data_IF_434106071081
#
_entry.id   IF_434106071081
#
_cell.length_a   1.000
_cell.length_b   1.000
_cell.length_c   1.000
_cell.angle_alpha   90.00
_cell.angle_beta   90.00
_cell.angle_gamma   90.00
#
_symmetry.space_group_name_H-M   'P 1'
#
loop_
_entity.id
_entity.type
_entity.pdbx_description
1 polymer ?
#
# COMPACT_ATOMS: atom_id res chain seq x y z
N UNK A 1 30.57 -47.14 19.62
CA UNK A 1 30.70 -46.21 19.14
C UNK A 1 29.50 -45.09 18.87
N UNK A 2 28.66 -45.00 20.02
CA UNK A 2 27.18 -43.96 20.27
C UNK A 2 27.89 -42.49 20.08
N UNK A 3 27.13 -41.93 19.34
CA UNK A 3 27.32 -40.53 19.29
C UNK A 3 26.06 -40.26 19.82
N UNK A 4 25.90 -38.72 21.01
CA UNK A 4 24.89 -38.34 21.58
C UNK A 4 24.36 -37.10 20.74
N UNK A 5 23.91 -36.96 20.61
CA UNK A 5 23.41 -35.43 19.41
C UNK A 5 22.81 -34.63 20.42
N UNK A 6 23.90 -33.09 20.66
CA UNK A 6 22.84 -32.36 21.80
C UNK A 6 22.55 -31.53 21.24
N UNK A 7 21.12 -31.28 21.25
CA UNK A 7 20.10 -30.20 21.15
C UNK A 7 21.36 -28.49 20.90
N UNK A 8 21.21 -27.97 19.44
CA UNK A 8 22.22 -26.41 19.86
C UNK A 8 20.73 -25.67 20.19
N UNK A 9 21.34 -25.24 21.35
CA UNK A 9 20.33 -24.08 21.98
C UNK A 9 20.93 -22.68 21.15
N UNK A 10 19.13 -22.53 20.99
CA UNK A 10 19.06 -21.88 19.60
C UNK A 10 19.37 -19.96 20.86
N UNK A 11 20.69 -19.43 20.68
CA UNK A 11 20.77 -18.22 21.14
C UNK A 11 19.75 -16.86 20.99
N UNK A 12 19.62 -16.17 22.19
CA UNK A 12 18.44 -15.28 22.33
C UNK A 12 18.09 -14.70 20.71
N UNK A 13 17.28 -14.64 20.49
CA UNK A 13 16.39 -13.46 19.15
C UNK A 13 16.81 -12.11 19.92
N UNK A 14 18.06 -11.38 18.85
CA UNK A 14 17.81 -10.32 19.36
C UNK A 14 16.37 -9.87 18.98
N UNK A 15 16.11 -9.08 19.74
CA UNK A 15 14.64 -8.17 19.68
C UNK A 15 15.28 -7.13 18.74
N UNK A 16 15.27 -7.00 17.40
CA UNK A 16 15.54 -5.76 17.02
C UNK A 16 14.40 -4.70 17.71
N UNK A 17 14.97 -3.66 18.36
CA UNK A 17 14.81 -2.67 18.69
C UNK A 17 13.85 -1.64 17.49
N UNK A 18 12.15 -1.91 17.90
CA UNK A 18 11.50 -1.03 17.04
C UNK A 18 11.77 0.61 17.29
N UNK A 19 12.56 0.90 18.07
CA UNK A 19 12.58 2.12 18.63
C UNK A 19 13.95 2.86 18.05
N UNK A 20 14.26 3.74 17.24
CA UNK A 20 15.55 5.08 17.25
C UNK A 20 15.02 5.58 18.21
N UNK A 21 16.73 5.79 18.99
CA UNK A 21 17.07 6.21 19.67
C UNK A 21 17.03 8.53 19.47
N UNK A 22 17.03 8.50 18.21
CA UNK A 22 16.90 10.04 18.05
C UNK A 22 15.77 10.56 17.64
N UNK A 23 14.42 10.21 18.06
CA UNK A 23 13.38 10.98 18.22
C UNK A 23 12.85 12.00 16.94
N UNK A 24 13.36 11.53 15.72
CA UNK A 24 12.26 11.91 14.36
C UNK A 24 11.16 11.30 14.18
N UNK A 25 10.20 11.54 13.07
CA UNK A 25 8.53 11.26 13.98
C UNK A 25 8.82 9.59 13.18
N UNK A 26 8.62 8.73 13.97
CA UNK A 26 7.85 7.28 13.55
C UNK A 26 6.33 7.60 13.47
N UNK A 27 6.17 7.21 12.09
CA UNK A 27 4.70 6.62 11.56
C UNK A 27 4.77 5.11 12.82
N UNK A 28 3.47 5.73 13.65
CA UNK A 28 3.00 4.52 14.24
C UNK A 28 1.50 4.25 14.03
N UNK A 29 1.81 2.68 14.40
CA UNK A 29 0.57 1.77 13.89
C UNK A 29 -0.57 2.25 14.25
N UNK A 30 -2.50 2.78 13.82
CA UNK A 30 -3.14 3.45 14.55
C UNK A 30 -3.24 4.76 14.90
N UNK A 31 -1.91 5.30 14.78
CA UNK A 31 -2.11 6.77 14.67
C UNK A 31 -3.18 7.31 13.62
N UNK A 32 -3.62 8.41 14.39
CA UNK A 32 -4.07 9.54 13.42
C UNK A 32 -3.76 10.98 13.11
N UNK A 33 -3.80 10.70 12.05
CA UNK A 33 -3.72 12.41 11.68
C UNK A 33 -4.55 12.70 10.08
N UNK A 34 -4.77 14.32 9.30
CA UNK A 34 -4.53 13.71 8.04
C UNK A 34 -3.62 13.79 7.41
N UNK A 35 -3.75 13.83 5.96
CA UNK A 35 -3.31 13.23 4.61
C UNK A 35 -1.67 14.25 4.62
N UNK A 36 -1.93 14.91 4.86
CA UNK A 36 -0.95 16.40 4.94
C UNK A 36 0.23 16.00 5.88
N UNK A 37 -0.21 15.71 7.07
CA UNK A 37 0.48 15.64 8.24
C UNK A 37 1.64 14.13 7.85
N UNK A 38 0.46 13.55 7.39
CA UNK A 38 1.45 12.10 7.15
C UNK A 38 1.74 11.50 6.09
N UNK A 39 1.57 12.89 5.06
CA UNK A 39 3.05 12.64 4.39
C UNK A 39 4.17 13.65 4.48
N UNK A 40 4.00 13.85 5.05
CA UNK A 40 5.21 15.29 5.64
C UNK A 40 5.75 14.45 6.79
N UNK A 41 4.88 13.21 7.40
CA UNK A 41 6.26 12.73 7.70
C UNK A 41 6.69 11.40 7.16
N UNK A 42 5.76 10.64 6.51
CA UNK A 42 6.10 9.90 5.62
C UNK A 42 7.57 9.98 4.61
N UNK A 43 7.79 10.62 3.88
CA UNK A 43 8.64 11.37 3.20
C UNK A 43 9.93 11.70 4.01
N UNK A 44 10.31 11.77 5.50
CA UNK A 44 11.38 11.48 6.26
C UNK A 44 11.40 10.59 6.93
N UNK A 45 10.91 9.11 6.21
CA UNK A 45 11.03 8.10 7.32
C UNK A 45 11.89 7.55 6.65
N UNK A 46 13.03 6.51 7.09
CA UNK A 46 13.96 5.41 6.62
C UNK A 46 13.54 4.67 4.84
N UNK A 47 14.68 4.65 4.23
CA UNK A 47 13.93 4.02 3.27
C UNK A 47 13.55 2.77 3.60
N UNK A 48 12.59 1.42 2.60
CA UNK A 48 11.86 0.72 2.54
C UNK A 48 11.06 1.01 3.73
N UNK A 49 10.57 1.85 4.88
CA UNK A 49 9.33 1.75 5.37
C UNK A 49 8.63 1.89 4.67
N UNK A 50 7.50 1.30 4.82
CA UNK A 50 6.13 1.52 4.27
C UNK A 50 4.70 1.53 5.59
N UNK A 51 4.20 2.28 4.63
CA UNK A 51 3.12 2.65 5.51
C UNK A 51 1.91 3.62 4.47
N UNK A 52 0.80 3.24 4.75
CA UNK A 52 -0.61 3.94 4.15
C UNK A 52 -1.37 4.53 5.18
N UNK A 53 -2.00 5.72 4.73
CA UNK A 53 -2.88 6.47 5.80
C UNK A 53 -4.20 5.35 5.03
N UNK A 54 -5.07 5.29 5.56
CA UNK A 54 -6.76 4.64 5.65
C UNK A 54 -7.56 5.62 6.20
N UNK A 55 -8.70 6.59 5.91
CA UNK A 55 -9.79 6.71 6.84
C UNK A 55 -8.85 7.66 8.05
N UNK A 56 -8.41 8.03 7.54
CA UNK A 56 -7.09 9.41 8.79
C UNK A 56 -6.23 8.31 9.82
N UNK A 57 -6.01 7.29 9.50
CA UNK A 57 -5.50 6.07 10.76
C UNK A 57 -4.16 5.11 9.50
N UNK A 58 -2.66 5.46 10.44
CA UNK A 58 -1.57 4.63 9.90
C UNK A 58 -1.65 3.83 9.89
N UNK A 59 -1.51 2.73 9.12
CA UNK A 59 -1.01 1.50 8.82
C UNK A 59 0.68 1.41 8.31
N UNK A 60 0.93 0.68 9.80
CA UNK A 60 2.42 0.61 9.25
C UNK A 60 2.34 -1.39 8.51
N UNK A 61 3.05 -1.34 7.44
CA UNK A 61 3.39 -2.62 6.95
C UNK A 61 4.64 -3.46 7.70
N UNK A 62 3.93 -4.26 8.53
CA UNK A 62 5.31 -4.68 9.30
C UNK A 62 5.20 -6.53 8.91
N UNK A 63 4.95 -6.95 8.26
CA UNK A 63 5.16 -7.98 7.62
C UNK A 63 5.56 -8.03 6.28
N UNK A 64 6.41 -9.62 5.92
CA UNK A 64 6.91 -9.56 4.84
C UNK A 64 5.67 -10.91 4.09
N UNK A 65 5.53 -10.02 2.74
CA UNK A 65 4.61 -10.33 1.81
C UNK A 65 5.18 -11.78 1.87
N UNK A 66 4.06 -12.76 1.33
CA UNK A 66 3.65 -14.74 1.00
C UNK A 66 3.67 -14.73 -0.53
N UNK A 67 4.92 -15.78 -0.96
CA UNK A 67 4.74 -16.57 -2.56
C UNK A 67 3.17 -16.05 -2.86
N UNK A 68 2.31 -16.23 -1.99
CA UNK A 68 0.88 -16.42 -2.58
C UNK A 68 0.58 -15.33 -3.35
N UNK A 69 0.80 -14.16 -2.07
CA UNK A 69 0.48 -12.89 -2.57
C UNK A 69 1.32 -12.35 -3.88
N UNK A 70 2.55 -12.34 -4.12
CA UNK A 70 3.34 -12.01 -5.01
C UNK A 70 2.83 -13.02 -6.54
N UNK A 71 2.01 -13.98 -6.06
CA UNK A 71 1.43 -15.28 -7.32
C UNK A 71 0.01 -14.14 -7.77
N UNK A 72 -0.52 -14.10 -6.90
CA UNK A 72 -1.75 -12.84 -7.24
C UNK A 72 -1.49 -11.27 -7.79
N UNK A 73 -1.06 -11.00 -6.87
CA UNK A 73 -0.28 -9.61 -7.29
C UNK A 73 0.08 -9.69 -8.63
N UNK A 74 1.09 -10.62 -9.18
CA UNK A 74 1.57 -10.94 -10.35
C UNK A 74 0.90 -10.93 -11.94
N UNK A 75 0.13 -11.53 -11.41
CA UNK A 75 -0.83 -12.48 -12.37
C UNK A 75 -1.88 -11.27 -12.67
N UNK A 76 -2.39 -10.60 -11.58
CA UNK A 76 -3.49 -9.71 -11.86
C UNK A 76 -2.65 -8.14 -12.46
N UNK A 77 -1.31 -7.78 -12.10
CA UNK A 77 -0.77 -7.00 -13.14
C UNK A 77 -0.72 -6.76 -13.80
N UNK A 78 -0.34 -8.23 -14.70
CA UNK A 78 -0.24 -8.96 -15.66
C UNK A 78 -1.73 -8.75 -16.79
N UNK A 79 -3.07 -9.21 -15.96
CA UNK A 79 -3.79 -8.74 -16.33
C UNK A 79 -4.41 -6.98 -17.07
N UNK A 80 -3.84 -6.08 -15.87
CA UNK A 80 -3.95 -4.68 -16.17
C UNK A 80 -3.39 -4.34 -17.22
N UNK A 81 -1.97 -4.63 -17.34
CA UNK A 81 -0.82 -4.84 -18.44
C UNK A 81 -1.78 -4.87 -19.33
N UNK A 82 -1.86 -5.79 -19.92
CA UNK A 82 -2.62 -6.34 -21.23
C UNK A 82 -3.74 -5.86 -21.63
N UNK A 83 -4.66 -5.36 -20.59
CA UNK A 83 -5.85 -4.46 -20.59
C UNK A 83 -5.15 -2.69 -21.01
N UNK A 84 -4.72 -2.32 -20.32
CA UNK A 84 -4.15 -1.23 -20.58
C UNK A 84 -3.75 -0.75 -22.06
N UNK A 85 -2.70 -1.70 -22.64
CA UNK A 85 -2.08 -2.28 -23.30
C UNK A 85 -3.35 -2.31 -24.72
N UNK A 86 -4.09 -3.03 -24.78
CA UNK A 86 -5.23 -3.15 -25.85
C UNK A 86 -6.15 -1.91 -25.36
N UNK A 87 -6.16 -1.42 -24.68
CA UNK A 87 -7.79 0.29 -24.62
C UNK A 87 -6.45 1.33 -24.60
N UNK A 88 -6.62 2.49 -25.65
CA UNK A 88 -6.17 3.41 -25.89
C UNK A 88 -6.50 4.32 -24.77
N UNK A 89 -5.86 5.22 -23.96
CA UNK A 89 -6.03 6.41 -23.23
C UNK A 89 -6.70 5.84 -21.87
N UNK A 90 -6.00 4.09 -21.03
CA UNK A 90 -6.39 4.11 -20.18
C UNK A 90 -4.46 3.50 -19.83
N UNK A 91 -4.06 3.79 -18.18
CA UNK A 91 -2.84 3.59 -17.79
C UNK A 91 -3.14 2.40 -16.90
N UNK A 92 -1.86 1.49 -16.52
CA UNK A 92 -2.06 0.33 -15.24
C UNK A 92 -0.71 1.37 -14.51
N UNK A 93 -1.45 1.29 -13.34
CA UNK A 93 -0.60 1.08 -11.62
C UNK A 93 -0.33 0.23 -10.61
N UNK A 94 1.09 -0.07 -10.55
CA UNK A 94 0.51 -0.53 -9.15
C UNK A 94 1.90 -0.05 -8.40
N UNK A 95 1.50 -0.50 -6.84
CA UNK A 95 2.06 -0.32 -5.59
C UNK A 95 1.95 1.31 -5.42
N UNK A 96 1.67 2.19 -6.65
CA UNK A 96 1.91 3.73 -6.91
C UNK A 96 0.86 4.31 -5.56
N UNK A 97 1.75 5.62 -4.55
CA UNK A 97 0.99 6.14 -3.62
C UNK A 97 -0.02 6.92 -4.18
N UNK A 98 -1.14 6.87 -3.73
CA UNK A 98 -2.45 7.56 -4.51
C UNK A 98 -3.21 8.25 -3.25
N UNK A 99 -3.26 9.91 -3.86
CA UNK A 99 -3.85 10.46 -2.79
C UNK A 99 -4.99 11.42 -3.15
N UNK A 100 -6.04 11.01 -2.74
CA UNK A 100 -7.44 11.11 -3.03
C UNK A 100 -8.23 11.88 -2.02
N UNK A 101 -7.58 12.07 -0.80
CA UNK A 101 -8.97 12.48 0.15
C UNK A 101 -7.67 13.29 1.26
N UNK A 102 -9.04 13.90 2.06
CA UNK A 102 -7.92 14.82 3.37
C UNK A 102 -7.63 13.56 4.35
N UNK A 103 -7.72 12.70 4.43
CA UNK A 103 -7.04 11.89 5.54
C UNK A 103 -6.89 10.22 4.67
N UNK A 104 -6.80 10.05 3.48
CA UNK A 104 -6.85 9.16 2.53
C UNK A 104 -5.02 9.00 1.60
N UNK A 105 -3.85 7.88 2.09
CA UNK A 105 -3.08 8.16 0.81
C UNK A 105 -2.94 6.45 0.96
N UNK A 106 -3.41 5.64 0.44
CA UNK A 106 -3.47 4.21 0.41
C UNK A 106 -2.10 3.91 -1.10
N UNK A 107 -1.95 2.54 -0.93
CA UNK A 107 -0.50 2.16 -2.12
C UNK A 107 -1.28 1.08 -2.14
N UNK A 108 -2.31 0.94 -3.24
CA UNK A 108 -3.22 -0.12 -3.92
C UNK A 108 -2.10 -1.34 -4.69
N UNK A 109 -2.59 -2.50 -4.63
CA UNK A 109 -2.15 -3.28 -5.26
C UNK A 109 -1.68 -3.14 -6.51
N UNK A 110 -2.29 -2.83 -7.12
CA UNK A 110 -3.19 -2.34 -8.53
C UNK A 110 -4.33 -1.13 -9.10
N UNK A 111 -3.75 -0.35 -9.84
CA UNK A 111 -5.10 0.47 -10.19
C UNK A 111 -5.35 0.48 -11.83
N UNK A 112 -6.01 1.06 -12.24
CA UNK A 112 -6.52 1.34 -13.53
C UNK A 112 -7.07 2.23 -13.89
N UNK A 113 -6.85 3.53 -14.66
CA UNK A 113 -6.74 4.93 -14.25
C UNK A 113 -7.30 5.39 -16.09
N UNK A 114 -8.29 5.67 -16.32
CA UNK A 114 -8.30 6.67 -17.36
C UNK A 114 -6.88 7.68 -17.73
N UNK A 115 -6.67 8.55 -18.84
CA UNK A 115 -5.49 9.27 -18.37
C UNK A 115 -6.28 10.92 -18.63
N UNK A 116 -5.95 11.82 -17.77
CA UNK A 116 -6.53 12.83 -17.57
C UNK A 116 -6.66 13.60 -18.50
N UNK A 117 -5.65 13.38 -20.17
CA UNK A 117 -6.47 14.21 -21.04
C UNK A 117 -7.32 13.62 -21.79
N UNK A 118 -8.23 12.33 -21.45
CA UNK A 118 -9.09 11.49 -22.15
C UNK A 118 -10.57 11.93 -20.75
N UNK A 119 -10.32 12.92 -19.58
CA UNK A 119 -11.42 13.09 -18.98
C UNK A 119 -11.21 12.17 -17.83
N UNK A 120 -9.98 11.53 -17.22
CA UNK A 120 -9.71 10.87 -16.31
C UNK A 120 -10.05 11.56 -14.58
N UNK A 121 -10.05 11.08 -13.74
CA UNK A 121 -10.49 11.71 -12.30
C UNK A 121 -8.80 11.98 -11.74
N UNK A 122 -7.72 10.97 -12.02
CA UNK A 122 -6.51 10.74 -11.18
C UNK A 122 -5.89 11.93 -12.28
N UNK A 123 -4.61 12.38 -11.53
CA UNK A 123 -3.58 12.77 -12.49
C UNK A 123 -2.47 12.63 -11.35
N UNK A 124 -1.24 12.52 -12.31
CA UNK A 124 0.36 12.78 -11.85
C UNK A 124 0.40 14.26 -11.34
N UNK A 125 1.13 13.74 -9.77
CA UNK A 125 1.53 14.96 -9.39
C UNK A 125 2.33 15.64 -9.83
N UNK A 126 3.20 16.85 -9.15
CA UNK A 126 4.17 17.47 -9.47
C UNK A 126 5.36 16.69 -8.71
N UNK A 127 4.70 15.97 -7.74
CA UNK A 127 5.76 15.22 -6.86
C UNK A 127 5.81 13.60 -6.92
N UNK A 128 5.42 13.59 -8.12
CA UNK A 128 5.61 11.89 -8.92
C UNK A 128 4.22 11.03 -7.91
N UNK A 129 3.57 11.66 -7.33
CA UNK A 129 2.37 10.42 -6.97
C UNK A 129 1.09 10.89 -8.00
N UNK A 130 0.12 9.84 -7.68
CA UNK A 130 -0.87 9.69 -7.99
C UNK A 130 -2.06 10.47 -7.57
N UNK A 131 -2.90 11.60 -8.16
CA UNK A 131 -3.36 12.55 -7.46
C UNK A 131 -4.96 12.55 -7.79
N UNK A 132 -5.88 12.15 -6.95
CA UNK A 132 -7.19 11.92 -7.27
C UNK A 132 -7.63 10.46 -7.31
N UNK A 133 -9.03 10.02 -7.48
CA UNK A 133 -9.68 8.44 -6.96
C UNK A 133 -9.12 7.79 -8.71
N UNK A 134 -8.45 6.75 -8.35
CA UNK A 134 -8.51 5.92 -9.74
C UNK A 134 -9.65 5.54 -10.15
N UNK A 135 -10.22 5.20 -11.48
CA UNK A 135 -11.44 4.20 -12.34
C UNK A 135 -11.75 3.27 -11.40
N UNK A 136 -10.53 2.35 -11.48
CA UNK A 136 -10.66 1.18 -10.91
C UNK A 136 -9.54 0.78 -9.72
N UNK A 137 -9.62 0.47 -8.69
CA UNK A 137 -8.39 0.11 -7.62
C UNK A 137 -8.61 -1.87 -7.70
N UNK A 138 -7.60 -1.97 -7.24
CA UNK A 138 -7.48 -4.20 -6.86
C UNK A 138 -6.33 -4.14 -5.74
N UNK A 139 -7.18 -5.02 -4.87
CA UNK A 139 -6.62 -4.99 -3.62
C UNK A 139 -6.42 -6.73 -3.80
N UNK A 140 -5.43 -7.44 -3.53
CA UNK A 140 -5.18 -8.75 -2.60
C UNK A 140 -4.91 -8.92 -1.21
N UNK A 141 -6.48 -9.39 -0.88
CA UNK A 141 -6.90 -9.26 0.60
C UNK A 141 -6.24 -11.03 1.17
N UNK A 142 -5.03 -11.53 1.10
CA UNK A 142 -4.72 -12.72 1.67
C UNK A 142 -4.91 -12.35 3.16
N UNK A 143 -3.81 -11.42 3.63
CA UNK A 143 -3.33 -10.71 4.97
C UNK A 143 -4.01 -9.46 5.08
N UNK A 144 -5.00 -8.70 4.29
CA UNK A 144 -5.88 -7.58 4.64
C UNK A 144 -6.93 -7.82 4.46
N UNK A 145 -7.24 -8.38 4.26
CA UNK A 145 -9.02 -8.59 4.18
C UNK A 145 -10.08 -8.56 4.97
N UNK A 146 -9.46 -7.82 6.70
CA UNK A 146 -10.13 -6.68 6.95
C UNK A 146 -10.46 -5.61 7.04
N UNK A 147 -9.34 -5.16 6.60
CA UNK A 147 -9.18 -3.62 5.91
C UNK A 147 -9.69 -3.44 4.79
N UNK A 148 -9.29 -4.03 3.88
CA UNK A 148 -9.83 -4.19 2.78
C UNK A 148 -11.57 -4.29 2.24
N UNK A 149 -11.86 -4.83 2.78
CA UNK A 149 -13.52 -5.39 2.72
C UNK A 149 -14.35 -3.89 3.77
N UNK A 150 -13.31 -3.55 4.61
CA UNK A 150 -14.40 -2.50 5.74
C UNK A 150 -13.14 -1.20 5.17
N UNK A 151 -12.34 -0.51 5.96
CA UNK A 151 -12.09 0.94 6.09
C UNK A 151 -11.53 1.33 4.36
N UNK A 152 -10.47 0.42 3.82
CA UNK A 152 -10.57 0.95 2.48
C UNK A 152 -11.71 1.15 1.24
N UNK A 153 -12.71 -0.23 1.34
CA UNK A 153 -13.45 0.14 0.83
C UNK A 153 -14.36 1.19 1.05
N UNK A 154 -14.81 1.89 2.25
CA UNK A 154 -15.71 3.00 2.77
C UNK A 154 -14.46 4.29 2.11
N UNK A 155 -13.25 4.13 2.43
CA UNK A 155 -12.32 5.08 1.43
C UNK A 155 -12.57 5.28 0.41
N UNK A 156 -12.49 4.38 -0.12
CA UNK A 156 -12.50 4.41 -2.00
C UNK A 156 -13.52 4.94 -2.78
N UNK A 157 -14.88 4.53 -2.09
CA UNK A 157 -16.24 4.77 -2.09
C UNK A 157 -16.60 6.63 -1.98
N UNK A 158 -16.15 7.09 -0.79
CA UNK A 158 -15.82 8.15 -0.83
C UNK A 158 -15.15 9.47 -1.16
N UNK A 159 -14.40 8.62 -1.94
CA UNK A 159 -13.34 9.29 -2.52
C UNK A 159 -13.45 8.99 -4.48
N UNK A 160 -14.71 8.22 -4.52
CA UNK A 160 -15.51 7.90 -6.12
C UNK A 160 -14.57 7.40 -6.71
N UNK A 161 -13.82 6.17 -6.56
CA UNK A 161 -13.08 4.87 -6.94
C UNK A 161 -14.72 3.97 -8.09
N UNK A 162 -14.78 4.04 -8.73
CA UNK A 162 -16.02 3.42 -9.45
C UNK A 162 -15.62 1.87 -9.45
N UNK A 163 -14.91 1.40 -9.59
CA UNK A 163 -14.51 -0.02 -9.29
C UNK A 163 -13.85 -0.42 -8.48
N UNK A 164 -14.01 -1.96 -7.54
CA UNK A 164 -13.52 -2.20 -6.24
C UNK A 164 -13.56 -3.68 -6.22
N UNK A 165 -12.35 -3.95 -6.11
CA UNK A 165 -12.14 -5.58 -6.37
C UNK A 165 -11.11 -5.71 -5.57
N UNK A 166 -11.70 -7.13 -4.92
CA UNK A 166 -11.04 -7.60 -3.26
C UNK A 166 -11.00 -9.47 -3.75
#
# INVERSE_FOLDING_TARGET
>A
MTTVNTPSQAGPREEKSLFDPEGFPWLENGERMDQKTFHERYEKTPPGFKAELIGGIVYVMSSPLKIRHARSDFNLSGLMFIYSAATPGTEGQTNATTIFGEESEPQPDSALLIRDVYGGQSRDGADDYTHGAPEMIVEVALSSRSTDLNQKLRDYESAGVREYIV
#
